data_IF_879756595876
#
_entry.id   IF_879756595876
#
_cell.length_a   1.000
_cell.length_b   1.000
_cell.length_c   1.000
_cell.angle_alpha   90.00
_cell.angle_beta   90.00
_cell.angle_gamma   90.00
#
_symmetry.space_group_name_H-M   'P 1'
#
loop_
_entity.id
_entity.type
_entity.pdbx_description
1 polymer ?
#
# COMPACT_ATOMS: atom_id res chain seq x y z
N UNK A 1 -40.85 -37.78 12.41
CA UNK A 1 -40.47 -37.90 11.48
C UNK A 1 -41.02 -36.94 10.26
N UNK A 2 -40.79 -35.71 9.38
CA UNK A 2 -38.90 -35.79 9.81
C UNK A 2 -38.83 -33.72 9.32
N UNK A 3 -37.85 -33.18 9.64
CA UNK A 3 -36.62 -33.43 9.95
C UNK A 3 -35.94 -32.42 11.36
N UNK A 4 -34.45 -32.35 11.50
CA UNK A 4 -34.14 -31.26 11.98
C UNK A 4 -32.71 -30.67 10.95
N UNK A 5 -32.46 -29.19 10.91
CA UNK A 5 -31.75 -28.61 10.85
C UNK A 5 -29.99 -29.04 9.68
N UNK A 6 -30.04 -28.59 8.60
CA UNK A 6 -28.21 -28.35 8.52
C UNK A 6 -27.99 -26.67 7.96
N UNK A 7 -27.34 -25.58 8.29
CA UNK A 7 -26.71 -24.73 7.75
C UNK A 7 -25.67 -25.42 6.40
N UNK A 8 -26.33 -24.72 5.04
CA UNK A 8 -24.69 -25.12 3.97
C UNK A 8 -24.51 -23.75 3.36
N UNK A 9 -23.18 -23.12 3.98
CA UNK A 9 -22.85 -21.69 3.57
C UNK A 9 -22.73 -21.31 2.11
N UNK A 10 -22.90 -20.07 1.47
CA UNK A 10 -22.76 -20.37 0.00
C UNK A 10 -21.45 -20.50 0.07
N UNK A 11 -21.29 -21.28 -0.87
CA UNK A 11 -19.98 -21.82 -2.26
C UNK A 11 -19.01 -20.20 -2.15
N UNK A 12 -18.02 -20.29 -1.59
CA UNK A 12 -16.54 -19.86 -1.25
C UNK A 12 -15.75 -19.61 -2.93
N UNK A 13 -16.36 -19.42 -3.67
CA UNK A 13 -15.45 -18.76 -4.90
C UNK A 13 -15.48 -17.29 -5.14
N UNK A 14 -14.44 -17.09 -4.07
CA UNK A 14 -13.69 -15.73 -4.69
C UNK A 14 -12.59 -15.81 -5.43
N UNK A 15 -12.71 -15.41 -6.96
CA UNK A 15 -11.51 -15.35 -7.43
C UNK A 15 -10.63 -14.37 -7.16
N UNK A 16 -9.57 -15.22 -7.56
CA UNK A 16 -8.07 -14.50 -7.29
C UNK A 16 -7.49 -13.66 -7.66
N UNK A 17 -7.16 -12.81 -6.77
CA UNK A 17 -5.58 -11.24 -7.48
C UNK A 17 -5.98 -10.72 -8.34
N UNK A 18 -7.41 -9.91 -8.16
CA UNK A 18 -7.97 -9.12 -9.24
C UNK A 18 -7.90 -7.57 -7.84
N UNK A 19 -7.12 -6.82 -8.48
CA UNK A 19 -7.03 -5.55 -7.42
C UNK A 19 -8.86 -5.14 -7.56
N UNK A 20 -9.52 -5.04 -6.27
CA UNK A 20 -10.65 -4.33 -6.11
C UNK A 20 -10.90 -3.42 -7.20
N UNK A 21 -11.72 -2.95 -7.83
CA UNK A 21 -12.05 -1.79 -8.49
C UNK A 21 -12.65 -0.57 -7.60
N UNK A 22 -11.22 0.26 -8.10
CA UNK A 22 -11.16 1.11 -6.38
C UNK A 22 -9.71 1.11 -6.38
N UNK A 23 -9.10 0.37 -5.98
CA UNK A 23 -7.53 0.21 -5.50
C UNK A 23 -6.63 1.28 -5.30
N UNK A 24 -6.22 1.84 -4.39
CA UNK A 24 -5.29 2.43 -4.12
C UNK A 24 -3.90 2.59 -5.07
N UNK A 25 -3.47 3.76 -6.18
CA UNK A 25 -1.99 3.82 -6.78
C UNK A 25 -1.13 4.56 -5.58
N UNK A 26 0.15 4.10 -5.53
CA UNK A 26 1.47 4.71 -4.93
C UNK A 26 2.40 5.42 -5.60
N UNK A 27 3.01 5.80 -5.97
CA UNK A 27 3.59 6.46 -6.86
C UNK A 27 4.63 7.21 -6.32
N UNK A 28 6.32 6.55 -5.92
CA UNK A 28 7.55 7.77 -5.86
C UNK A 28 7.50 8.35 -6.45
N UNK A 29 7.59 9.82 -6.73
CA UNK A 29 7.95 10.88 -7.32
C UNK A 29 9.66 11.00 -7.24
N UNK A 30 10.50 10.81 -8.60
CA UNK A 30 12.14 11.30 -8.49
C UNK A 30 12.11 12.72 -7.34
N UNK A 31 12.75 12.27 -6.43
CA UNK A 31 13.56 13.56 -5.45
C UNK A 31 12.19 14.48 -4.89
N UNK A 32 10.94 13.52 -4.46
CA UNK A 32 9.91 14.27 -4.34
C UNK A 32 9.26 12.78 -3.34
N UNK A 33 7.64 13.40 -3.33
CA UNK A 33 7.11 12.62 -2.24
C UNK A 33 6.46 11.21 -2.71
N UNK A 34 6.17 10.67 -2.05
CA UNK A 34 4.81 9.43 -2.30
C UNK A 34 4.00 10.22 -2.85
N UNK A 35 3.05 10.33 -4.35
CA UNK A 35 1.26 10.43 -4.83
C UNK A 35 1.29 9.12 -4.74
N UNK A 36 -0.23 9.30 -3.61
CA UNK A 36 -1.32 8.17 -3.46
C UNK A 36 -2.50 8.65 -4.05
N UNK A 37 -3.28 8.08 -4.90
CA UNK A 37 -4.49 8.12 -5.71
C UNK A 37 -5.69 6.88 -5.33
N UNK A 38 -6.76 7.06 -5.82
CA UNK A 38 -8.08 6.20 -5.68
C UNK A 38 -8.18 6.44 -4.20
N UNK A 39 -9.19 5.09 -3.76
CA UNK A 39 -10.03 4.96 -2.85
C UNK A 39 -9.24 4.23 -1.66
N UNK A 40 -8.50 4.98 -0.93
CA UNK A 40 -7.28 4.71 0.12
C UNK A 40 -8.28 5.42 1.88
N UNK A 41 -8.03 4.48 2.83
CA UNK A 41 -7.82 5.15 3.73
C UNK A 41 -6.66 5.28 4.50
N UNK A 42 -6.11 6.53 4.90
CA UNK A 42 -5.10 7.00 5.98
C UNK A 42 -5.51 7.13 7.19
N UNK A 43 -4.50 6.34 8.24
CA UNK A 43 -4.77 6.02 9.80
C UNK A 43 -3.09 6.42 10.47
N UNK A 44 -3.43 6.64 11.46
CA UNK A 44 -2.09 6.57 12.35
C UNK A 44 -2.08 4.94 13.15
N UNK A 45 -1.19 5.04 13.95
CA UNK A 45 -0.60 3.53 14.26
C UNK A 45 -1.33 3.41 15.62
N UNK A 46 -2.35 4.39 16.13
CA UNK A 46 -3.35 3.42 16.89
C UNK A 46 -4.86 3.69 15.98
N UNK A 47 -5.02 3.68 14.93
CA UNK A 47 -6.04 3.10 14.25
C UNK A 47 -7.12 4.53 14.00
N UNK A 48 -6.40 5.73 14.42
CA UNK A 48 -7.71 7.15 14.23
C UNK A 48 -7.41 7.38 12.67
N UNK A 49 -8.47 7.68 11.87
CA UNK A 49 -8.26 8.20 10.51
C UNK A 49 -7.64 9.94 10.64
N UNK A 50 -6.49 9.48 9.29
CA UNK A 50 -6.93 11.12 9.15
C UNK A 50 -7.14 11.42 7.76
N UNK A 51 -7.43 12.89 7.73
CA UNK A 51 -8.63 13.23 6.68
C UNK A 51 -7.33 13.23 5.66
N UNK A 52 -7.48 12.96 4.26
CA UNK A 52 -6.26 13.07 3.18
C UNK A 52 -7.01 14.41 2.74
N UNK A 53 -8.52 14.96 2.88
CA UNK A 53 -9.21 16.28 1.99
C UNK A 53 -9.28 16.00 0.37
N UNK A 54 -8.99 14.69 0.16
CA UNK A 54 -9.03 14.58 -1.42
C UNK A 54 -8.63 13.06 -1.87
N UNK A 55 -9.29 12.49 -3.03
CA UNK A 55 -8.69 11.30 -3.38
C UNK A 55 -7.39 11.38 -4.10
N UNK A 56 -6.66 12.24 -3.79
CA UNK A 56 -5.14 12.23 -4.28
C UNK A 56 -4.41 12.74 -3.63
N UNK A 57 -3.34 12.27 -2.03
CA UNK A 57 -2.18 12.98 -1.56
C UNK A 57 -0.95 12.66 -2.06
N UNK A 58 -0.18 13.57 -1.07
CA UNK A 58 1.60 13.64 -1.42
C UNK A 58 1.51 13.36 0.18
N UNK A 59 2.53 12.25 0.08
CA UNK A 59 2.93 12.06 1.62
C UNK A 59 4.26 12.64 1.49
N UNK A 60 5.02 13.12 2.51
CA UNK A 60 6.51 13.34 3.24
C UNK A 60 7.10 12.23 2.69
N UNK A 61 7.90 11.99 2.08
CA UNK A 61 9.11 10.77 1.84
C UNK A 61 10.75 11.93 2.17
N UNK A 62 11.17 12.58 2.33
CA UNK A 62 11.92 13.52 2.55
C UNK A 62 11.99 13.70 4.07
N UNK A 63 11.17 13.23 5.03
CA UNK A 63 11.36 13.78 6.33
C UNK A 63 11.34 15.11 6.97
N UNK A 64 11.42 15.88 5.86
CA UNK A 64 11.50 17.65 6.19
C UNK A 64 10.36 18.74 6.15
N UNK A 65 8.95 17.90 5.67
CA UNK A 65 7.90 18.43 5.39
C UNK A 65 7.49 18.92 7.21
N UNK A 66 6.71 19.98 7.18
CA UNK A 66 6.51 20.51 8.57
C UNK A 66 4.74 19.92 8.81
N UNK A 67 4.40 19.80 7.94
CA UNK A 67 2.94 19.30 7.83
C UNK A 67 2.54 17.43 7.74
N UNK A 68 3.77 16.59 8.75
CA UNK A 68 3.65 15.24 8.47
C UNK A 68 2.15 14.88 8.44
N UNK A 69 1.71 13.57 7.97
CA UNK A 69 2.16 12.79 7.19
C UNK A 69 2.16 13.27 5.80
N UNK A 70 2.14 14.78 5.27
CA UNK A 70 1.65 15.45 4.14
C UNK A 70 3.15 16.10 3.47
N UNK A 71 3.15 16.33 2.32
CA UNK A 71 4.18 17.11 1.76
C UNK A 71 3.85 18.51 1.60
N UNK A 72 4.65 19.24 2.18
CA UNK A 72 4.46 21.00 2.01
C UNK A 72 5.22 21.18 0.83
N UNK A 73 6.31 20.71 0.00
CA UNK A 73 7.14 20.71 -0.87
C UNK A 73 9.01 21.00 0.05
N UNK A 74 8.93 20.67 0.72
CA UNK A 74 10.49 20.77 2.06
C UNK A 74 11.62 20.02 1.34
N UNK A 75 11.32 19.03 0.14
CA UNK A 75 12.24 18.23 -0.25
C UNK A 75 12.70 19.08 -1.04
N UNK A 76 12.33 20.01 -1.82
CA UNK A 76 13.03 20.73 -2.70
C UNK A 76 14.21 21.42 -2.48
N UNK A 77 13.56 22.19 -0.98
CA UNK A 77 14.37 22.78 -0.22
C UNK A 77 15.65 22.00 0.65
N UNK A 78 15.73 21.19 0.94
CA UNK A 78 16.43 20.38 1.35
C UNK A 78 17.79 19.04 0.62
N UNK A 79 17.21 19.72 -0.36
CA UNK A 79 18.04 18.73 -1.47
C UNK A 79 17.71 17.37 -1.57
N UNK A 80 16.62 16.80 -0.94
CA UNK A 80 16.23 15.70 -0.76
C UNK A 80 16.05 14.55 -2.56
N UNK A 81 17.62 13.64 -2.20
CA UNK A 81 17.31 13.26 -3.49
C UNK A 81 17.11 11.38 -3.17
N UNK A 82 16.34 10.93 -4.41
CA UNK A 82 16.12 9.39 -4.58
C UNK A 82 15.37 8.96 -5.51
N UNK A 83 15.62 8.19 -6.02
CA UNK A 83 14.92 7.54 -7.03
C UNK A 83 13.54 7.26 -6.63
N UNK A 84 12.54 7.09 -8.49
CA UNK A 84 11.19 6.26 -7.77
C UNK A 84 11.01 5.20 -8.17
N UNK A 85 12.21 4.32 -8.33
CA UNK A 85 12.06 2.48 -8.58
C UNK A 85 13.11 2.49 -7.37
N UNK A 86 13.03 1.18 -6.61
CA UNK A 86 14.04 0.84 -5.70
C UNK A 86 15.55 0.76 -6.34
N UNK A 87 16.13 1.33 -5.79
CA UNK A 87 17.94 0.82 -6.20
C UNK A 87 18.72 -0.60 -5.38
N UNK A 88 18.16 -1.16 -5.05
CA UNK A 88 18.62 -2.36 -4.80
C UNK A 88 17.44 -3.45 -4.49
N UNK A 89 17.62 -4.74 -4.69
CA UNK A 89 16.12 -5.46 -4.42
C UNK A 89 15.96 -5.15 -3.14
N UNK A 90 14.44 -5.29 -2.55
CA UNK A 90 13.88 -6.08 -1.73
C UNK A 90 14.09 -7.39 -1.03
N UNK A 91 15.10 -7.22 0.35
CA UNK A 91 15.25 -8.88 0.44
C UNK A 91 14.42 -9.85 0.79
N UNK A 92 13.29 -9.00 0.97
CA UNK A 92 11.91 -10.05 1.27
C UNK A 92 11.18 -10.64 0.07
N UNK A 93 11.59 -9.89 -1.07
CA UNK A 93 10.92 -10.21 -2.33
C UNK A 93 12.19 -11.56 -3.08
N UNK A 94 13.22 -11.81 -2.80
CA UNK A 94 13.86 -12.82 -3.06
C UNK A 94 13.31 -13.78 -1.84
N UNK A 95 13.22 -13.73 -0.50
CA UNK A 95 13.02 -14.58 0.53
C UNK A 95 11.70 -15.31 -0.37
N UNK A 96 10.49 -14.59 -0.40
CA UNK A 96 9.25 -15.10 -1.09
C UNK A 96 9.72 -15.58 -2.58
N UNK A 97 10.73 -15.53 -3.50
CA UNK A 97 10.74 -16.30 -4.19
C UNK A 97 11.45 -17.88 -3.92
N UNK A 98 12.08 -17.98 -3.31
CA UNK A 98 13.21 -19.14 -2.65
C UNK A 98 12.08 -20.03 -1.77
N UNK A 99 11.11 -19.33 -1.12
CA UNK A 99 10.46 -20.13 -0.28
C UNK A 99 8.82 -20.53 -1.40
N UNK A 100 9.27 -20.67 -2.54
CA UNK A 100 8.24 -20.66 -3.61
C UNK A 100 8.83 -21.92 -4.51
N UNK A 101 10.34 -22.35 -4.37
CA UNK A 101 10.95 -23.14 -5.28
C UNK A 101 10.46 -24.15 -4.58
N UNK A 102 9.60 -25.48 -5.63
CA UNK A 102 9.17 -26.55 -5.05
C UNK A 102 10.56 -27.62 -4.74
N UNK A 103 10.57 -28.02 -4.00
CA UNK A 103 11.95 -29.14 -3.63
C UNK A 103 11.59 -29.84 -4.50
N UNK A 104 12.98 -30.35 -5.22
CA UNK A 104 12.69 -31.32 -6.39
C UNK A 104 14.05 -31.97 -6.20
N UNK A 105 13.59 -33.44 -5.56
CA UNK A 105 15.26 -34.24 -5.49
C UNK A 105 14.90 -35.05 -6.21
#
# INVERSE_FOLDING_TARGET
MSSAAADDLPDADLPADLPAEGAATITPYRDGPLIVRGDFRLVDQDGAEIDPGRKTVALCRCGKSGIKPFCDGSHKRSGFSAPSAPSRPRPAAAILRQARRPDTD
#
